data_IF_831569647844
#
_entry.id   IF_831569647844
#
_cell.length_a   1.000
_cell.length_b   1.000
_cell.length_c   1.000
_cell.angle_alpha   90.00
_cell.angle_beta   90.00
_cell.angle_gamma   90.00
#
_symmetry.space_group_name_H-M   'P 1'
#
loop_
_entity.id
_entity.type
_entity.pdbx_description
1 polymer ?
#
# COMPACT_ATOMS: atom_id res chain seq x y z
N UNK A 1 46.52 47.58 -58.16
CA UNK A 1 45.02 47.50 -58.27
C UNK A 1 44.62 46.05 -58.12
N UNK A 2 44.49 45.65 -56.55
CA UNK A 2 44.43 44.67 -56.29
C UNK A 2 43.25 43.99 -55.78
N UNK A 3 42.80 42.77 -56.05
CA UNK A 3 41.51 41.82 -56.06
C UNK A 3 40.54 41.60 -54.78
N UNK A 4 39.56 42.04 -55.13
CA UNK A 4 38.58 41.73 -54.09
C UNK A 4 38.66 40.41 -53.71
N UNK A 5 38.16 39.94 -52.10
CA UNK A 5 38.31 38.53 -51.51
C UNK A 5 37.53 38.66 -50.85
N UNK A 6 36.08 38.46 -51.31
CA UNK A 6 34.70 37.78 -50.47
C UNK A 6 35.00 36.77 -49.45
N UNK A 7 35.66 36.45 -47.92
CA UNK A 7 35.48 35.84 -47.05
C UNK A 7 34.04 35.49 -46.50
N UNK A 8 33.73 34.59 -46.82
CA UNK A 8 32.63 33.60 -46.81
C UNK A 8 32.62 33.12 -45.20
N UNK A 9 32.42 33.39 -44.54
CA UNK A 9 32.37 32.30 -42.95
C UNK A 9 31.06 31.94 -42.61
N UNK A 10 31.30 30.45 -42.92
CA UNK A 10 30.29 29.66 -42.78
C UNK A 10 30.49 28.79 -41.39
N UNK A 11 29.66 29.28 -40.47
CA UNK A 11 29.87 28.44 -38.94
C UNK A 11 28.90 27.34 -38.77
N UNK A 12 29.14 26.28 -39.02
CA UNK A 12 28.13 25.64 -38.61
C UNK A 12 27.50 25.41 -37.26
N UNK A 13 26.15 25.20 -37.03
CA UNK A 13 25.58 25.02 -35.64
C UNK A 13 25.35 23.89 -35.45
N UNK A 14 26.24 23.02 -34.63
CA UNK A 14 26.32 22.05 -34.27
C UNK A 14 25.47 21.32 -32.63
N UNK A 15 24.16 21.14 -33.46
CA UNK A 15 22.90 21.19 -32.59
C UNK A 15 23.11 19.90 -32.30
N UNK A 16 23.51 19.99 -30.45
CA UNK A 16 23.97 18.73 -29.74
C UNK A 16 21.97 18.08 -29.82
N UNK A 17 21.36 17.19 -29.92
CA UNK A 17 20.45 16.60 -29.90
C UNK A 17 20.54 16.26 -28.45
N UNK A 18 20.13 16.61 -27.32
CA UNK A 18 19.89 16.06 -25.94
C UNK A 18 18.85 14.57 -25.86
N UNK A 19 19.44 13.57 -26.30
CA UNK A 19 18.26 12.62 -26.30
C UNK A 19 17.71 12.59 -25.02
N UNK A 20 16.32 13.42 -25.10
CA UNK A 20 15.75 12.98 -23.34
C UNK A 20 15.13 11.26 -23.58
N UNK A 21 15.63 10.45 -23.05
CA UNK A 21 15.26 9.19 -22.79
C UNK A 21 13.83 9.40 -22.06
N UNK A 22 12.91 9.37 -22.01
CA UNK A 22 11.14 9.13 -21.60
C UNK A 22 11.95 7.90 -21.13
N UNK A 23 11.63 7.99 -19.67
CA UNK A 23 11.66 6.69 -18.76
C UNK A 23 9.69 6.22 -19.10
N UNK A 24 9.81 5.41 -19.35
CA UNK A 24 8.81 4.27 -19.91
C UNK A 24 8.07 3.95 -18.48
N UNK A 25 6.79 4.33 -18.44
CA UNK A 25 6.31 3.47 -16.89
C UNK A 25 5.32 2.49 -17.61
N UNK A 26 5.44 1.27 -16.73
CA UNK A 26 4.52 0.08 -16.91
C UNK A 26 3.87 0.14 -15.90
N UNK A 27 2.20 0.26 -16.15
CA UNK A 27 0.84 0.10 -15.39
C UNK A 27 0.64 -1.27 -14.59
N UNK A 28 0.22 -1.20 -12.96
CA UNK A 28 0.33 -2.51 -12.63
C UNK A 28 -1.36 -2.54 -12.83
N UNK A 29 -2.03 -3.64 -13.54
CA UNK A 29 -3.18 -4.17 -13.64
C UNK A 29 -4.13 -3.96 -12.47
N UNK A 30 -5.18 -2.82 -12.49
CA UNK A 30 -5.78 -1.93 -12.03
C UNK A 30 -5.41 -1.16 -11.14
N UNK A 31 -4.27 -0.90 -11.13
CA UNK A 31 -3.44 0.46 -10.71
C UNK A 31 -4.05 1.81 -10.83
N UNK A 32 -5.38 2.06 -11.75
CA UNK A 32 -5.72 2.89 -12.50
C UNK A 32 -7.33 3.40 -11.30
N UNK A 33 -7.43 2.19 -10.56
CA UNK A 33 -8.29 2.05 -9.44
C UNK A 33 -9.63 2.89 -9.74
N UNK A 34 -10.25 2.40 -11.30
CA UNK A 34 -11.30 2.96 -12.01
C UNK A 34 -12.31 1.35 -11.61
N UNK A 35 -11.85 0.50 -11.26
CA UNK A 35 -12.86 -0.65 -10.69
C UNK A 35 -12.56 -1.55 -9.70
N UNK A 36 -13.96 -1.51 -9.02
CA UNK A 36 -13.96 -2.40 -7.91
C UNK A 36 -15.02 -3.55 -7.65
N UNK A 37 -14.98 -4.53 -7.38
CA UNK A 37 -15.95 -5.47 -6.34
C UNK A 37 -16.60 -5.05 -5.29
N UNK A 38 -17.83 -4.35 -5.35
CA UNK A 38 -18.57 -4.44 -4.37
C UNK A 38 -19.17 -5.83 -3.92
N UNK A 39 -18.98 -5.27 -2.26
CA UNK A 39 -19.64 -6.42 -1.28
C UNK A 39 -20.29 -6.56 -0.46
N UNK A 40 -21.18 -6.95 -0.24
CA UNK A 40 -22.84 -6.55 0.54
C UNK A 40 -22.52 -7.85 1.86
N UNK A 41 -22.73 -7.58 3.04
CA UNK A 41 -22.15 -8.52 4.28
C UNK A 41 -23.05 -7.71 4.82
N UNK A 42 -23.95 -8.94 5.91
CA UNK A 42 -24.57 -9.08 6.99
C UNK A 42 -23.58 -9.34 8.17
N UNK A 43 -23.59 -8.55 9.55
CA UNK A 43 -23.20 -8.03 10.39
C UNK A 43 -23.96 -8.59 11.39
N UNK A 44 -23.49 -9.64 12.31
CA UNK A 44 -23.93 -10.62 13.34
C UNK A 44 -25.06 -9.36 14.19
N UNK A 45 -26.69 -9.75 14.50
CA UNK A 45 -27.09 -9.16 15.01
C UNK A 45 -26.29 -8.80 16.83
N UNK A 46 -25.47 -9.92 17.50
CA UNK A 46 -24.76 -9.49 18.56
C UNK A 46 -23.87 -8.36 18.74
N UNK A 47 -23.95 -7.32 17.59
CA UNK A 47 -22.97 -6.43 17.26
C UNK A 47 -23.93 -5.56 16.40
N UNK A 48 -25.27 -5.27 16.49
CA UNK A 48 -25.96 -4.53 15.55
C UNK A 48 -26.82 -4.84 14.71
N UNK A 49 -26.22 -6.16 13.77
CA UNK A 49 -27.13 -6.62 12.58
C UNK A 49 -26.89 -5.88 11.51
N UNK A 50 -25.78 -4.99 11.19
CA UNK A 50 -26.26 -3.58 10.19
C UNK A 50 -25.76 -4.46 9.01
N UNK A 51 -26.05 -4.07 7.76
CA UNK A 51 -25.27 -4.36 6.24
C UNK A 51 -24.44 -3.45 6.18
N UNK A 52 -23.14 -3.80 6.02
CA UNK A 52 -22.17 -3.36 5.63
C UNK A 52 -21.93 -3.79 4.22
N UNK A 53 -21.40 -2.09 3.51
CA UNK A 53 -20.61 -2.54 2.17
C UNK A 53 -19.35 -2.02 2.29
N UNK A 54 -18.59 -3.12 1.91
CA UNK A 54 -17.79 -3.21 1.73
C UNK A 54 -16.76 -3.40 0.48
N UNK A 55 -15.55 -2.46 -0.55
CA UNK A 55 -14.54 -2.44 -1.77
C UNK A 55 -13.58 -3.32 -1.58
N UNK A 56 -13.48 -3.42 -2.54
CA UNK A 56 -11.67 -4.43 -2.80
C UNK A 56 -11.92 -3.99 -4.80
N UNK A 57 -10.63 -4.06 -4.83
CA UNK A 57 -9.95 -3.90 -6.16
C UNK A 57 -9.69 -4.63 -6.84
N UNK A 58 -10.30 -4.57 -7.85
CA UNK A 58 -10.49 -5.58 -9.35
C UNK A 58 -11.84 -5.26 -10.38
N UNK A 59 -12.55 -6.65 -11.23
CA UNK A 59 -13.57 -6.21 -12.15
C UNK A 59 -14.63 -5.86 -11.04
N UNK A 60 -15.37 -4.92 -12.32
CA UNK A 60 -16.03 -4.23 -11.91
C UNK A 60 -17.64 -5.41 -11.39
N UNK A 61 -17.88 -5.59 -10.81
CA UNK A 61 -18.91 -6.31 -9.69
C UNK A 61 -19.77 -6.56 -8.35
N UNK A 62 -20.85 -7.26 -8.11
CA UNK A 62 -20.86 -7.05 -6.88
C UNK A 62 -21.49 -8.47 -6.37
N UNK A 63 -21.00 -8.35 -5.08
CA UNK A 63 -20.74 -9.52 -4.12
C UNK A 63 -21.88 -9.74 -3.38
N UNK A 64 -22.92 -10.30 -3.44
CA UNK A 64 -23.91 -10.49 -2.48
C UNK A 64 -23.64 -11.81 -1.46
N UNK A 65 -23.72 -11.31 -0.20
CA UNK A 65 -23.94 -12.30 1.64
C UNK A 65 -22.66 -12.41 1.73
N UNK A 66 -22.50 -12.64 3.03
CA UNK A 66 -21.17 -13.51 3.92
C UNK A 66 -20.16 -14.04 3.06
N UNK A 67 -19.42 -14.00 1.77
CA UNK A 67 -18.57 -14.34 1.31
C UNK A 67 -17.12 -14.41 1.33
N UNK A 68 -16.87 -15.08 1.83
CA UNK A 68 -15.11 -14.55 1.49
C UNK A 68 -14.99 -14.45 0.35
N UNK A 69 -13.79 -13.29 0.40
CA UNK A 69 -13.23 -12.75 -1.00
C UNK A 69 -11.74 -13.12 -0.88
N UNK A 70 -11.49 -13.65 -2.57
CA UNK A 70 -10.16 -13.55 -2.93
C UNK A 70 -9.70 -12.54 -3.94
N UNK A 71 -8.78 -12.23 -4.87
CA UNK A 71 -8.79 -10.97 -5.59
C UNK A 71 -9.32 -11.57 -6.82
N UNK A 72 -10.10 -10.99 -7.56
CA UNK A 72 -10.83 -11.16 -8.88
C UNK A 72 -10.30 -11.36 -9.97
N UNK A 73 -10.57 -11.14 -11.10
CA UNK A 73 -9.83 -10.82 -12.44
C UNK A 73 -8.49 -10.84 -12.76
N UNK A 74 -7.28 -11.50 -11.51
CA UNK A 74 -6.26 -11.48 -11.57
C UNK A 74 -5.95 -10.00 -10.84
N UNK A 75 -6.57 -8.86 -10.40
CA UNK A 75 -5.90 -8.34 -9.41
C UNK A 75 -4.99 -8.71 -8.79
N UNK A 76 -3.74 -7.97 -8.59
CA UNK A 76 -2.64 -8.45 -7.64
C UNK A 76 -3.02 -7.17 -6.37
N UNK A 77 -4.16 -6.49 -6.21
CA UNK A 77 -4.05 -5.50 -4.70
C UNK A 77 -5.26 -6.19 -3.55
N UNK A 78 -4.51 -6.11 -2.49
CA UNK A 78 -5.27 -6.19 -1.41
C UNK A 78 -5.45 -5.32 -0.17
N UNK A 79 -6.52 -4.87 0.28
CA UNK A 79 -6.71 -3.70 1.07
C UNK A 79 -6.79 -4.55 2.41
N UNK A 80 -7.17 -3.50 3.13
CA UNK A 80 -7.44 -3.70 4.96
C UNK A 80 -9.11 -3.84 5.23
N UNK A 81 -9.87 -3.93 3.63
CA UNK A 81 -11.51 -4.04 4.11
C UNK A 81 -11.31 -5.61 3.88
N UNK A 82 -12.36 -5.52 5.59
CA UNK A 82 -12.35 -7.28 5.47
C UNK A 82 -13.59 -8.14 6.18
N UNK A 83 -13.88 -9.04 5.81
CA UNK A 83 -14.85 -9.68 6.42
C UNK A 83 -14.09 -10.76 6.84
N UNK A 84 -14.74 -10.63 8.50
CA UNK A 84 -14.13 -11.57 9.12
C UNK A 84 -15.21 -11.80 9.92
N UNK A 85 -14.71 -13.77 10.52
CA UNK A 85 -15.74 -14.41 11.02
C UNK A 85 -15.12 -15.26 12.39
N UNK A 86 -15.13 -14.58 13.27
CA UNK A 86 -14.45 -14.88 14.72
C UNK A 86 -15.62 -15.21 16.00
N UNK A 87 -14.99 -16.74 16.34
CA UNK A 87 -15.77 -17.44 17.35
C UNK A 87 -17.50 -17.31 16.46
N UNK A 88 -17.76 -17.38 15.73
CA UNK A 88 -19.52 -17.20 15.07
C UNK A 88 -19.61 -15.91 14.61
N UNK A 89 -19.14 -14.23 15.38
CA UNK A 89 -19.22 -13.32 15.25
C UNK A 89 -18.92 -12.92 13.75
N UNK A 90 -19.93 -12.51 12.68
CA UNK A 90 -19.63 -11.64 11.59
C UNK A 90 -19.18 -10.27 11.89
N UNK A 91 -18.48 -9.83 11.68
CA UNK A 91 -18.19 -8.51 11.17
C UNK A 91 -17.02 -7.83 9.95
N UNK A 92 -17.31 -6.81 9.71
CA UNK A 92 -17.29 -6.04 8.72
C UNK A 92 -15.54 -5.01 9.19
N UNK A 93 -14.41 -4.42 8.23
CA UNK A 93 -13.93 -3.36 8.76
C UNK A 93 -14.38 -2.81 7.26
N UNK A 94 -14.19 -1.49 7.00
CA UNK A 94 -13.82 -0.85 5.49
C UNK A 94 -13.52 0.44 5.95
N UNK A 95 -12.13 0.75 5.48
CA UNK A 95 -11.23 2.05 5.88
C UNK A 95 -10.60 2.24 3.96
N UNK A 96 -11.44 1.65 3.14
CA UNK A 96 -10.46 1.62 1.79
C UNK A 96 -11.93 2.06 1.15
N UNK A 97 -11.93 3.32 0.13
CA UNK A 97 -13.14 3.41 -0.39
C UNK A 97 -12.70 3.41 -2.37
N UNK A 98 -13.85 3.52 -3.01
CA UNK A 98 -13.94 4.29 -4.46
C UNK A 98 -13.68 5.38 -4.02
N UNK A 99 -13.43 6.33 -4.96
CA UNK A 99 -13.53 7.57 -4.84
C UNK A 99 -13.41 8.55 -5.79
N UNK A 100 -14.41 9.43 -6.21
CA UNK A 100 -14.53 9.98 -7.92
C UNK A 100 -13.03 10.74 -8.02
N UNK A 101 -12.49 10.41 -9.13
CA UNK A 101 -11.07 11.46 -9.51
C UNK A 101 -11.65 12.59 -10.74
N UNK A 102 -12.32 11.94 -11.15
CA UNK A 102 -13.02 13.22 -12.30
C UNK A 102 -14.52 12.18 -12.88
N UNK A 103 -15.47 13.17 -13.69
CA UNK A 103 -16.65 12.85 -13.71
C UNK A 103 -16.99 11.29 -14.36
N UNK A 104 -15.80 10.30 -14.63
CA UNK A 104 -16.02 9.49 -15.53
C UNK A 104 -14.77 8.19 -14.86
N UNK A 105 -13.43 8.91 -13.84
CA UNK A 105 -12.66 8.60 -13.20
C UNK A 105 -13.21 7.92 -11.66
N UNK A 106 -12.54 6.89 -11.46
CA UNK A 106 -12.48 6.48 -9.51
C UNK A 106 -11.01 6.97 -9.69
N UNK A 107 -10.96 6.83 -8.53
CA UNK A 107 -9.56 6.42 -7.31
C UNK A 107 -9.82 5.85 -6.25
N UNK A 108 -8.42 5.15 -5.22
CA UNK A 108 -8.19 4.64 -3.90
C UNK A 108 -8.49 5.51 -3.31
N UNK A 109 -9.56 5.66 -2.34
CA UNK A 109 -9.21 6.85 -0.76
C UNK A 109 -9.37 5.54 0.18
N UNK A 110 -8.45 6.00 1.33
CA UNK A 110 -7.22 5.48 1.95
C UNK A 110 -8.07 6.33 3.14
N UNK A 111 -9.01 6.01 4.26
CA UNK A 111 -9.30 6.72 5.47
C UNK A 111 -8.49 6.39 6.74
N UNK A 112 -8.10 6.91 7.24
CA UNK A 112 -7.58 6.83 8.96
C UNK A 112 -9.50 7.88 9.67
N UNK A 113 -10.07 6.44 10.07
CA UNK A 113 -11.43 7.08 10.87
C UNK A 113 -11.44 6.05 11.92
N UNK A 114 -12.84 6.20 13.06
CA UNK A 114 -13.41 6.01 13.98
C UNK A 114 -14.60 4.70 13.49
N UNK A 115 -13.97 3.54 13.28
CA UNK A 115 -15.27 2.69 13.49
C UNK A 115 -15.92 2.14 14.15
N UNK A 116 -17.47 2.41 14.04
CA UNK A 116 -17.91 2.04 15.44
C UNK A 116 -18.98 0.99 15.13
N UNK A 117 -18.87 0.30 17.05
CA UNK A 117 -19.67 -1.30 16.66
C UNK A 117 -20.68 -0.84 17.80
N UNK A 118 -21.80 -1.42 17.64
CA UNK A 118 -22.44 -2.00 19.14
C UNK A 118 -23.00 -2.96 19.57
N UNK A 119 -22.04 -3.30 20.47
CA UNK A 119 -22.06 -5.21 21.13
C UNK A 119 -23.34 -5.06 22.35
N UNK A 120 -24.23 -6.14 21.55
CA UNK A 120 -25.25 -6.17 22.37
C UNK A 120 -26.45 -5.25 22.60
N UNK A 121 -26.39 -4.01 21.47
CA UNK A 121 -27.39 -3.26 21.83
C UNK A 121 -26.74 -1.96 23.02
N UNK A 122 -26.03 -2.33 23.66
CA UNK A 122 -25.86 -1.67 25.04
C UNK A 122 -24.02 -1.18 25.41
N UNK A 123 -23.02 -1.81 24.59
CA UNK A 123 -21.91 -1.54 24.66
C UNK A 123 -21.81 -0.75 23.46
N UNK A 124 -21.02 0.08 23.35
CA UNK A 124 -20.21 0.95 22.37
C UNK A 124 -19.06 0.97 22.35
N UNK A 125 -18.42 0.52 20.85
CA UNK A 125 -16.72 0.45 20.71
C UNK A 125 -16.74 1.10 19.93
N UNK A 126 -15.45 2.09 19.86
CA UNK A 126 -15.12 3.07 18.60
C UNK A 126 -13.54 2.73 18.61
N UNK A 127 -13.25 2.61 17.56
CA UNK A 127 -11.91 1.43 16.88
C UNK A 127 -11.34 2.91 15.65
N UNK A 128 -10.13 2.97 16.19
CA UNK A 128 -9.13 3.30 15.22
C UNK A 128 -8.97 2.77 13.93
N UNK A 129 -8.84 2.71 13.01
CA UNK A 129 -8.71 2.18 11.78
C UNK A 129 -8.09 2.99 10.68
N UNK A 130 -6.70 2.45 10.05
CA UNK A 130 -6.17 3.04 9.10
C UNK A 130 -6.64 2.57 7.72
N UNK A 131 -6.70 2.90 6.96
CA UNK A 131 -7.38 2.07 5.60
C UNK A 131 -5.86 2.36 5.35
N UNK A 132 -5.55 0.92 4.51
CA UNK A 132 -4.36 0.25 3.59
C UNK A 132 -4.92 -0.50 2.50
N UNK A 133 -3.88 -0.43 1.36
CA UNK A 133 -3.62 -1.25 -0.06
C UNK A 133 -2.59 -1.68 -0.12
N UNK A 134 -2.68 -2.90 -0.69
CA UNK A 134 -0.72 -3.62 -0.94
C UNK A 134 -0.82 -4.66 -1.63
N UNK A 135 0.28 -5.03 -2.51
CA UNK A 135 0.17 -5.93 -3.41
C UNK A 135 0.04 -7.16 -2.79
N UNK A 136 -0.70 -8.24 -2.72
CA UNK A 136 -0.99 -9.17 -2.29
C UNK A 136 -2.31 -9.68 -2.11
N UNK A 137 -2.55 -10.44 -0.73
CA UNK A 137 -3.40 -11.17 -0.58
C UNK A 137 -4.17 -11.15 0.75
N UNK A 138 -5.15 -10.67 1.40
CA UNK A 138 -6.26 -11.21 2.22
C UNK A 138 -6.72 -12.24 2.24
N UNK A 139 -6.85 -13.05 3.04
CA UNK A 139 -7.39 -14.17 3.53
C UNK A 139 -8.41 -14.43 4.36
N UNK A 140 -9.76 -14.47 4.05
CA UNK A 140 -11.15 -14.64 4.23
C UNK A 140 -11.66 -15.64 4.77
N UNK A 141 -12.16 -15.98 5.52
CA UNK A 141 -12.85 -15.15 6.23
C UNK A 141 -11.96 -14.96 7.50
N UNK A 142 -11.59 -13.83 8.09
CA UNK A 142 -10.93 -13.38 8.95
C UNK A 142 -11.22 -14.02 10.34
N UNK A 143 -10.53 -15.19 10.69
CA UNK A 143 -11.22 -16.39 12.28
C UNK A 143 -10.41 -16.33 13.32
N UNK A 144 -9.35 -14.86 13.48
CA UNK A 144 -9.10 -14.67 14.76
C UNK A 144 -8.04 -13.39 14.66
N UNK A 145 -7.70 -12.16 15.56
CA UNK A 145 -7.28 -11.54 15.72
C UNK A 145 -5.88 -11.29 16.16
N UNK A 146 -5.64 -12.30 16.21
CA UNK A 146 -4.04 -13.08 16.61
C UNK A 146 -3.16 -13.36 15.46
N UNK A 147 -2.49 -12.71 15.79
CA UNK A 147 -0.73 -12.66 14.49
C UNK A 147 -1.56 -11.60 13.14
N UNK A 148 -1.79 -10.19 13.16
CA UNK A 148 -2.35 -9.98 11.55
C UNK A 148 -2.18 -10.09 10.89
N UNK A 149 -0.22 -9.81 10.44
CA UNK A 149 0.34 -10.95 9.44
C UNK A 149 0.53 -12.11 9.20
N UNK A 150 -0.03 -12.48 9.44
CA UNK A 150 -0.53 -14.43 9.36
C UNK A 150 -1.41 -14.52 8.73
N UNK A 151 -2.25 -13.52 8.37
CA UNK A 151 -3.54 -13.22 7.74
C UNK A 151 -3.68 -12.69 6.12
N UNK A 152 -2.56 -12.02 5.97
CA UNK A 152 -2.02 -11.44 4.88
C UNK A 152 -0.49 -11.36 3.97
N UNK A 153 -1.23 -12.50 2.73
CA UNK A 153 0.37 -12.52 2.09
C UNK A 153 0.74 -10.88 1.03
N UNK A 154 2.14 -10.77 1.61
CA UNK A 154 2.43 -9.26 1.43
C UNK A 154 3.60 -9.54 0.14
N UNK A 155 3.36 -9.19 -0.75
CA UNK A 155 3.96 -9.02 -2.05
C UNK A 155 3.99 -10.15 -3.05
N UNK A 156 4.01 -9.75 -4.36
CA UNK A 156 3.79 -10.90 -5.61
C UNK A 156 5.37 -10.98 -6.30
N UNK A 157 4.85 -12.35 -7.06
CA UNK A 157 6.03 -12.48 -8.05
C UNK A 157 6.24 -11.29 -8.63
N UNK A 158 7.83 -10.93 -8.77
CA UNK A 158 8.48 -9.80 -9.77
C UNK A 158 9.74 -9.99 -9.65
N UNK A 159 10.15 -9.61 -11.19
CA UNK A 159 11.56 -9.95 -11.71
C UNK A 159 12.22 -8.95 -12.41
N UNK A 160 11.48 -7.83 -12.57
CA UNK A 160 12.35 -6.36 -12.59
C UNK A 160 12.90 -5.41 -11.83
N UNK A 161 13.66 -4.83 -12.53
CA UNK A 161 14.21 -3.57 -11.56
C UNK A 161 13.68 -2.45 -11.95
N UNK A 162 12.81 -1.92 -11.54
CA UNK A 162 12.65 -0.49 -11.98
C UNK A 162 13.13 0.79 -10.69
N UNK A 163 13.01 2.15 -11.71
CA UNK A 163 14.02 2.75 -10.81
C UNK A 163 13.08 3.72 -9.56
N UNK A 164 11.90 3.69 -10.02
CA UNK A 164 10.33 4.42 -9.41
C UNK A 164 9.14 3.73 -9.30
N UNK A 165 8.63 3.53 -8.22
CA UNK A 165 7.07 3.48 -8.02
C UNK A 165 6.31 5.05 -8.27
N UNK A 166 5.36 4.90 -9.86
CA UNK A 166 4.73 5.62 -10.24
C UNK A 166 3.17 6.12 -9.58
N UNK A 167 2.84 7.09 -9.01
CA UNK A 167 1.50 7.19 -9.06
C UNK A 167 1.06 8.54 -8.75
N UNK A 168 -0.09 8.92 -9.00
CA UNK A 168 -0.77 9.94 -8.48
C UNK A 168 -1.52 9.95 -7.26
N UNK A 169 -1.50 11.33 -6.52
CA UNK A 169 -1.86 11.21 -4.86
C UNK A 169 -2.67 12.64 -4.75
N UNK A 170 -3.31 12.72 -3.66
CA UNK A 170 -4.06 13.64 -2.45
C UNK A 170 -3.38 13.41 -1.50
N UNK A 171 -3.55 14.32 -0.83
CA UNK A 171 -3.81 13.80 0.60
C UNK A 171 -4.45 15.35 1.28
N UNK A 172 -5.65 14.40 2.55
CA UNK A 172 -6.13 15.02 3.46
C UNK A 172 -5.36 15.53 4.33
N UNK A 173 -4.86 16.15 5.14
CA UNK A 173 -4.18 16.01 6.49
C UNK A 173 -4.85 16.91 7.33
N UNK A 174 -5.46 16.32 8.21
CA UNK A 174 -6.39 17.04 9.70
C UNK A 174 -5.25 18.17 10.05
N UNK A 175 -5.35 19.59 10.32
CA UNK A 175 -4.82 20.28 11.26
C UNK A 175 -4.76 19.96 12.23
N UNK A 176 -4.32 18.87 13.27
CA UNK A 176 -4.81 18.81 14.37
C UNK A 176 -2.85 18.00 14.84
N UNK A 177 -2.93 18.11 15.98
CA UNK A 177 -1.16 17.86 16.47
C UNK A 177 -1.40 16.69 17.43
N UNK A 178 -2.37 15.56 17.04
CA UNK A 178 -2.50 14.98 18.24
C UNK A 178 -2.90 13.38 17.32
N UNK A 179 -2.76 12.44 17.97
CA UNK A 179 -3.40 10.92 17.31
C UNK A 179 -4.21 10.37 18.97
N UNK A 180 -5.27 9.81 18.00
CA UNK A 180 -6.68 9.07 18.88
C UNK A 180 -6.05 7.40 18.86
N UNK A 181 -5.64 6.84 20.37
CA UNK A 181 -5.67 5.64 20.48
C UNK A 181 -7.09 5.11 20.73
N UNK A 182 -7.72 4.14 20.11
CA UNK A 182 -8.96 3.78 20.14
C UNK A 182 -9.01 1.94 19.41
N UNK A 183 -9.03 1.28 21.00
CA UNK A 183 -8.87 -0.03 20.73
C UNK A 183 -10.20 -0.85 21.01
N UNK A 184 -11.10 -0.07 21.13
CA UNK A 184 -12.90 -0.45 21.36
C UNK A 184 -12.77 -1.25 22.32
N UNK A 185 -12.00 -1.48 23.51
CA UNK A 185 -12.42 -1.77 24.86
C UNK A 185 -12.23 -0.72 25.89
N UNK A 186 -11.56 0.02 25.65
CA UNK A 186 -11.35 1.52 26.95
C UNK A 186 -11.49 3.50 25.89
N UNK A 187 -11.81 4.00 27.37
CA UNK A 187 -11.74 4.98 26.28
C UNK A 187 -10.89 5.43 25.37
N UNK A 188 -11.12 6.29 24.78
CA UNK A 188 -10.20 6.94 23.78
C UNK A 188 -9.74 8.35 24.26
N UNK A 189 -7.92 8.06 23.77
CA UNK A 189 -7.17 8.80 24.28
C UNK A 189 -6.78 9.69 23.28
N UNK A 190 -6.03 10.79 23.74
CA UNK A 190 -5.05 11.49 22.69
C UNK A 190 -3.94 10.94 22.95
N UNK A 191 -3.23 11.13 22.14
CA UNK A 191 -1.45 11.00 22.23
C UNK A 191 -1.01 12.56 21.47
N UNK A 192 -0.10 12.87 21.84
CA UNK A 192 0.56 14.24 21.27
C UNK A 192 1.39 13.80 19.61
N UNK A 193 1.22 14.54 18.79
CA UNK A 193 1.77 14.19 17.64
C UNK A 193 0.35 14.12 16.55
N UNK A 194 1.18 14.28 15.32
CA UNK A 194 -0.09 13.53 14.28
C UNK A 194 0.30 12.07 13.55
N UNK A 195 -0.18 11.50 12.63
CA UNK A 195 0.15 10.49 11.86
C UNK A 195 0.54 10.94 10.68
N UNK A 196 1.19 10.12 9.57
CA UNK A 196 1.69 10.04 8.52
C UNK A 196 1.08 9.25 7.64
N UNK A 197 0.73 9.76 6.13
CA UNK A 197 0.20 8.72 5.14
C UNK A 197 1.62 7.94 4.69
N UNK A 198 1.55 6.56 4.64
CA UNK A 198 2.81 6.30 4.43
C UNK A 198 2.90 5.69 2.74
N UNK A 199 3.70 5.65 1.81
CA UNK A 199 3.83 4.25 0.83
C UNK A 199 5.45 4.12 0.74
N UNK A 200 5.72 2.65 0.38
CA UNK A 200 6.38 2.02 0.00
C UNK A 200 6.75 1.14 -0.64
N UNK A 201 7.59 0.81 -1.31
CA UNK A 201 8.13 -0.02 -1.64
C UNK A 201 9.67 -0.69 -1.50
N UNK A 202 9.38 -2.53 -1.50
CA UNK A 202 10.18 -3.20 -1.07
C UNK A 202 10.53 -4.22 -2.80
N UNK A 203 11.88 -4.70 -3.07
CA UNK A 203 12.35 -5.74 -3.81
C UNK A 203 12.70 -5.96 -3.01
N UNK A 204 12.88 -7.67 -3.15
CA UNK A 204 13.19 -8.81 -2.18
C UNK A 204 13.66 -9.93 -3.06
N UNK A 205 14.76 -10.55 -2.81
CA UNK A 205 15.49 -12.07 -3.27
C UNK A 205 14.98 -13.06 -1.91
N UNK A 206 13.86 -13.92 -2.62
CA UNK A 206 13.75 -15.06 -1.65
C UNK A 206 14.15 -15.97 -1.95
N UNK A 207 14.26 -17.22 -0.76
CA UNK A 207 14.25 -18.19 -0.98
C UNK A 207 14.01 -19.36 0.14
N UNK A 208 13.04 -20.78 -0.13
CA UNK A 208 12.75 -21.41 0.89
C UNK A 208 13.78 -22.37 1.43
N UNK A 209 14.06 -22.72 2.38
CA UNK A 209 14.54 -23.82 3.46
C UNK A 209 14.31 -25.40 2.92
N UNK A 210 14.88 -26.46 3.35
CA UNK A 210 14.04 -27.41 3.78
C UNK A 210 12.82 -28.03 4.33
N UNK A 211 12.80 -26.95 5.62
CA UNK A 211 11.77 -27.20 6.54
C UNK A 211 10.44 -26.30 6.09
N UNK A 212 11.04 -25.03 4.96
CA UNK A 212 10.13 -24.58 4.41
C UNK A 212 9.56 -22.93 5.05
N UNK A 213 10.90 -22.48 5.45
CA UNK A 213 10.93 -21.33 6.09
C UNK A 213 11.26 -20.34 4.98
N UNK A 214 10.61 -19.06 4.81
CA UNK A 214 11.09 -18.37 3.81
C UNK A 214 11.86 -17.25 4.38
N UNK A 215 13.32 -17.17 3.73
CA UNK A 215 13.99 -16.01 4.16
C UNK A 215 13.83 -14.91 2.89
N UNK A 216 14.78 -14.04 2.85
CA UNK A 216 14.90 -13.40 1.85
C UNK A 216 16.07 -11.87 2.39
N UNK A 217 16.55 -11.52 1.25
CA UNK A 217 17.46 -10.04 0.84
C UNK A 217 16.55 -9.04 0.76
N UNK A 218 16.85 -7.95 1.39
CA UNK A 218 16.33 -6.74 0.24
C UNK A 218 17.59 -6.54 -0.68
N UNK A 219 16.81 -6.03 -1.94
CA UNK A 219 17.44 -5.59 -3.08
C UNK A 219 17.37 -4.55 -2.87
N UNK A 220 16.03 -3.83 -3.16
CA UNK A 220 16.05 -2.01 -3.39
C UNK A 220 14.50 -1.71 -2.27
N UNK A 221 14.96 -0.14 -1.97
CA UNK A 221 14.46 -0.25 -0.94
C UNK A 221 13.45 1.57 -1.25
N UNK A 222 12.00 1.87 -1.52
CA UNK A 222 11.78 3.01 -1.46
C UNK A 222 10.76 3.54 -0.45
N UNK A 223 10.65 4.91 0.01
CA UNK A 223 9.61 5.37 1.03
C UNK A 223 9.31 6.61 1.45
N UNK A 224 7.90 6.96 1.33
CA UNK A 224 7.86 8.36 1.41
C UNK A 224 7.08 8.46 2.97
N UNK A 225 7.17 9.30 3.84
CA UNK A 225 5.66 9.97 4.44
C UNK A 225 5.46 11.03 4.26
N UNK A 226 3.69 11.19 3.76
CA UNK A 226 2.80 12.33 3.53
C UNK A 226 2.44 13.21 4.63
N UNK A 227 3.10 14.04 5.42
CA UNK A 227 2.70 14.46 6.46
C UNK A 227 1.89 16.24 6.60
N UNK A 228 1.53 16.29 5.27
CA UNK A 228 0.94 17.67 4.98
C UNK A 228 -0.14 17.42 3.83
N UNK A 229 -1.19 18.56 4.14
CA UNK A 229 -2.59 18.43 3.03
C UNK A 229 -1.54 18.65 1.37
N UNK A 230 -2.33 18.04 0.20
CA UNK A 230 -1.56 18.18 -1.30
C UNK A 230 -2.94 18.10 -1.66
N UNK A 231 -3.00 19.02 -2.57
CA UNK A 231 -3.84 18.88 -4.03
C UNK A 231 -3.40 17.55 -4.58
N UNK A 232 -3.85 17.64 -5.21
CA UNK A 232 -3.32 16.11 -7.02
C UNK A 232 -2.30 16.74 -7.19
N UNK A 233 -1.31 15.71 -6.91
CA UNK A 233 -0.02 15.69 -7.80
C UNK A 233 0.00 14.30 -8.80
N UNK A 234 0.25 14.37 -10.47
CA UNK A 234 -0.12 13.91 -10.94
C UNK A 234 1.78 13.08 -11.32
N UNK A 235 2.11 12.12 -11.47
CA UNK A 235 3.17 10.83 -11.77
C UNK A 235 4.16 11.56 -10.73
N UNK A 236 3.73 11.41 -9.66
CA UNK A 236 4.62 11.39 -8.32
C UNK A 236 5.98 10.09 -8.19
N UNK A 237 7.07 10.33 -8.55
CA UNK A 237 7.86 9.70 -8.62
C UNK A 237 9.06 9.23 -7.06
N UNK A 238 8.53 7.92 -6.83
CA UNK A 238 8.85 7.09 -5.51
C UNK A 238 10.57 6.71 -5.88
N UNK A 239 11.35 7.04 -5.86
CA UNK A 239 13.18 6.77 -6.38
C UNK A 239 13.20 5.64 -5.33
N UNK A 240 13.57 4.14 -5.76
CA UNK A 240 14.27 2.94 -5.33
C UNK A 240 15.53 3.14 -4.58
N UNK A 241 16.23 3.01 -4.09
CA UNK A 241 17.14 3.08 -3.91
C UNK A 241 17.99 1.50 -3.99
N UNK A 242 19.01 0.90 -4.71
CA UNK A 242 19.13 -0.81 -4.45
C UNK A 242 20.48 -0.49 -3.36
N UNK A 243 20.56 -1.77 -3.20
CA UNK A 243 21.53 -2.12 -2.13
C UNK A 243 20.88 -2.15 -1.17
N UNK A 244 22.13 -1.68 0.06
CA UNK A 244 22.24 -1.96 1.29
C UNK A 244 21.23 0.10 1.29
N UNK A 245 20.48 0.32 1.96
CA UNK A 245 19.61 1.55 2.56
C UNK A 245 20.66 1.97 3.57
N UNK A 246 21.15 1.48 4.37
CA UNK A 246 21.65 1.91 5.50
C UNK A 246 23.51 2.54 5.22
N UNK A 247 23.73 2.06 3.80
CA UNK A 247 25.14 3.08 3.41
C UNK A 247 24.83 4.45 3.08
N UNK A 248 23.19 5.03 3.21
CA UNK A 248 23.19 6.17 2.64
C UNK A 248 22.73 7.41 3.43
N UNK A 249 22.49 6.86 4.91
CA UNK A 249 22.34 7.47 6.08
C UNK A 249 21.78 6.54 7.27
N UNK A 250 21.03 6.97 8.09
CA UNK A 250 20.03 6.40 8.98
C UNK A 250 18.86 5.98 8.42
N UNK A 251 18.46 4.54 8.54
CA UNK A 251 17.31 3.92 8.09
C UNK A 251 16.09 4.21 8.80
N UNK A 252 14.99 4.67 8.29
CA UNK A 252 13.70 5.66 8.98
C UNK A 252 13.36 3.86 9.89
N UNK A 253 12.83 3.53 10.65
CA UNK A 253 12.08 2.82 11.34
C UNK A 253 11.33 2.04 10.18
N UNK A 254 10.40 2.53 9.46
CA UNK A 254 9.28 1.90 8.59
C UNK A 254 10.09 0.99 7.88
N UNK A 255 11.20 1.51 7.39
CA UNK A 255 11.97 0.86 5.89
C UNK A 255 13.23 -0.12 6.54
N UNK A 256 13.43 -0.50 7.55
CA UNK A 256 14.17 -1.36 8.46
C UNK A 256 14.26 -2.65 7.94
N UNK A 257 14.83 -3.71 7.72
CA UNK A 257 14.74 -4.78 7.38
C UNK A 257 13.81 -5.63 8.90
N UNK A 258 12.99 -6.85 8.27
CA UNK A 258 11.94 -6.96 8.94
C UNK A 258 12.39 -8.45 9.37
N UNK A 259 12.99 -8.47 10.33
CA UNK A 259 13.54 -10.09 11.01
C UNK A 259 12.58 -10.47 12.02
N UNK A 260 12.31 -9.49 12.59
CA UNK A 260 10.87 -10.03 14.23
C UNK A 260 9.79 -10.30 14.40
N UNK A 261 8.99 -9.48 15.22
CA UNK A 261 7.73 -9.76 15.21
C UNK A 261 7.19 -8.80 13.59
N UNK A 262 7.50 -8.57 13.70
CA UNK A 262 6.94 -6.96 12.06
C UNK A 262 7.44 -7.78 11.04
N UNK A 263 7.41 -9.14 11.08
CA UNK A 263 8.14 -10.12 9.35
C UNK A 263 6.46 -9.78 9.10
N UNK A 264 6.33 -9.53 7.38
CA UNK A 264 5.11 -10.85 6.98
C UNK A 264 5.19 -11.72 6.38
N UNK A 265 4.26 -12.00 5.98
CA UNK A 265 4.47 -13.76 5.80
C UNK A 265 3.61 -14.21 4.31
N UNK A 266 3.96 -14.95 3.71
CA UNK A 266 3.97 -15.55 2.52
C UNK A 266 3.85 -16.94 2.56
N UNK A 267 2.84 -17.55 1.26
CA UNK A 267 2.88 -19.03 1.51
C UNK A 267 4.07 -19.71 1.29
N UNK A 268 4.51 -20.90 1.82
CA UNK A 268 5.53 -21.82 1.49
C UNK A 268 5.10 -22.43 0.28
N UNK A 269 6.13 -23.64 -0.30
CA UNK A 269 5.55 -24.59 -1.22
C UNK A 269 4.50 -25.58 -0.63
N UNK A 270 4.54 -25.67 0.72
CA UNK A 270 3.42 -26.86 1.14
C UNK A 270 2.33 -25.97 1.18
N UNK A 271 2.37 -24.77 0.85
CA UNK A 271 0.68 -24.05 1.18
C UNK A 271 0.55 -23.18 2.68
N UNK A 272 1.71 -23.62 3.35
CA UNK A 272 1.67 -22.69 4.44
C UNK A 272 1.81 -21.32 4.89
N UNK A 273 1.30 -20.11 5.47
CA UNK A 273 1.53 -19.08 5.51
C UNK A 273 2.49 -19.13 6.69
N UNK A 274 3.80 -18.43 6.14
CA UNK A 274 5.31 -18.93 6.97
C UNK A 274 5.61 -17.08 6.88
N UNK A 275 6.50 -16.63 8.38
CA UNK A 275 7.04 -15.04 8.19
C UNK A 275 8.40 -15.27 6.97
N UNK A 276 8.73 -14.36 6.31
CA UNK A 276 9.69 -14.18 5.54
C UNK A 276 10.57 -13.20 6.09
N UNK A 277 11.50 -13.61 6.24
CA UNK A 277 12.34 -12.88 7.20
C UNK A 277 14.09 -12.36 6.30
N UNK A 278 14.25 -11.32 6.84
CA UNK A 278 14.73 -10.57 5.61
C UNK A 278 16.26 -10.68 6.56
N UNK A 279 17.13 -11.11 6.14
CA UNK A 279 18.56 -11.19 6.62
C UNK A 279 19.79 -10.63 6.26
N UNK A 280 19.43 -9.56 5.48
CA UNK A 280 20.26 -8.48 5.11
C UNK A 280 19.73 -7.84 4.21
N UNK A 281 20.71 -6.89 3.30
CA UNK A 281 20.65 -6.11 2.17
C UNK A 281 21.70 -6.96 1.18
N UNK A 282 20.32 -7.03 -0.30
CA UNK A 282 21.60 -7.93 -1.09
C UNK A 282 22.45 -6.65 -1.84
N UNK A 283 23.46 -7.72 -2.88
CA UNK A 283 23.66 -6.86 -4.08
C UNK A 283 22.91 -5.77 -5.03
N UNK A 284 23.38 -4.46 -5.15
CA UNK A 284 22.46 -3.74 -5.74
C UNK A 284 22.07 -3.94 -7.43
N UNK A 285 22.73 -4.97 -7.95
CA UNK A 285 22.39 -5.87 -9.29
C UNK A 285 21.57 -7.17 -8.48
N UNK A 286 21.82 -7.52 -7.75
CA UNK A 286 20.77 -8.86 -7.46
C UNK A 286 19.23 -8.56 -8.09
N UNK A 287 18.92 -9.56 -9.32
CA UNK A 287 17.46 -9.72 -9.55
C UNK A 287 16.21 -10.00 -8.69
N UNK A 288 15.83 -9.36 -8.30
CA UNK A 288 14.62 -9.85 -7.08
C UNK A 288 13.78 -10.67 -7.48
N UNK A 289 12.86 -11.37 -6.62
CA UNK A 289 11.63 -12.34 -6.87
C UNK A 289 10.30 -11.58 -6.29
N UNK A 290 10.26 -11.00 -5.59
CA UNK A 290 8.98 -10.45 -5.35
C UNK A 290 8.97 -8.79 -4.99
N UNK A 291 8.26 -8.36 -5.13
CA UNK A 291 7.96 -7.22 -4.66
C UNK A 291 6.65 -6.60 -3.53
N UNK A 292 7.05 -6.06 -2.75
CA UNK A 292 6.06 -5.63 -1.94
C UNK A 292 5.66 -3.70 -2.35
N UNK A 293 4.58 -3.52 -2.34
CA UNK A 293 4.44 -2.05 -2.28
C UNK A 293 2.70 -1.88 -1.39
N UNK A 294 2.61 -1.17 -0.83
CA UNK A 294 2.21 -0.73 0.16
C UNK A 294 1.71 0.78 0.12
N UNK A 295 0.18 1.01 0.01
CA UNK A 295 -0.29 2.65 0.37
C UNK A 295 -1.37 2.52 2.47
N UNK A 296 -0.94 3.27 2.87
CA UNK A 296 -1.76 3.36 3.77
C UNK A 296 -1.94 4.99 3.89
N UNK A 297 -2.69 4.99 4.72
CA UNK A 297 -3.31 6.36 5.51
C UNK A 297 -2.93 6.42 7.15
N UNK A 298 -2.03 6.24 7.23
CA UNK A 298 -1.74 5.84 8.74
C UNK A 298 -0.24 5.26 8.45
N UNK A 299 1.27 5.71 9.46
CA UNK A 299 2.20 4.91 9.47
C UNK A 299 2.48 4.42 11.26
N UNK A 300 1.27 4.54 12.43
CA UNK A 300 1.70 4.40 13.22
C UNK A 300 1.42 3.28 13.82
N UNK A 301 1.10 2.71 15.21
CA UNK A 301 0.81 1.91 15.54
C UNK A 301 -0.62 1.27 15.78
N UNK A 302 -0.62 0.22 15.36
CA UNK A 302 -2.39 -0.43 15.65
C UNK A 302 -3.01 0.25 16.71
N UNK A 303 -4.41 0.89 16.46
CA UNK A 303 -5.84 1.22 16.66
C UNK A 303 -4.93 2.73 17.25
N UNK A 304 -4.31 3.73 16.22
CA UNK A 304 -3.76 4.72 16.40
C UNK A 304 -3.69 5.00 15.36
N UNK A 305 -4.41 6.37 15.44
CA UNK A 305 -4.09 7.37 14.03
C UNK A 305 -5.16 8.67 14.02
N UNK A 306 -4.34 9.56 13.11
CA UNK A 306 -4.84 10.87 12.98
C UNK A 306 -6.50 10.64 12.17
N UNK A 307 -7.93 10.54 13.10
CA UNK A 307 -9.04 10.75 12.25
C UNK A 307 -9.01 11.74 11.42
N UNK A 308 -9.65 11.16 10.10
CA UNK A 308 -9.78 12.54 9.34
C UNK A 308 -8.39 12.27 8.24
N UNK A 309 -7.20 12.02 8.49
CA UNK A 309 -5.86 11.64 7.63
C UNK A 309 -6.38 10.69 6.35
N UNK A 310 -6.81 11.09 5.22
CA UNK A 310 -7.33 10.82 4.18
C UNK A 310 -6.01 10.17 2.67
N UNK A 311 -5.64 9.26 2.12
CA UNK A 311 -4.52 9.47 1.57
C UNK A 311 -5.03 8.69 0.15
N UNK A 312 -5.73 9.36 -1.40
CA UNK A 312 -5.70 9.04 -2.67
C UNK A 312 -4.97 8.89 -3.23
N UNK A 313 -5.08 7.74 -3.82
CA UNK A 313 -4.28 7.26 -4.71
C UNK A 313 -4.67 7.28 -6.26
N UNK A 314 -3.79 7.33 -7.02
CA UNK A 314 -4.32 6.71 -9.00
C UNK A 314 -3.59 6.47 -9.75
N UNK A 315 -3.37 5.65 -11.07
CA UNK A 315 -2.43 5.90 -12.18
C UNK A 315 -1.19 5.08 -11.24
N UNK A 316 -1.03 3.84 -10.94
CA UNK A 316 -0.11 3.17 -10.33
C UNK A 316 1.05 2.61 -11.22
N UNK A 317 1.84 2.72 -11.39
CA UNK A 317 3.11 1.87 -12.43
C UNK A 317 4.53 2.09 -11.64
N UNK A 318 5.22 1.62 -12.64
CA UNK A 318 6.46 1.13 -12.16
C UNK A 318 7.58 2.19 -13.62
N UNK A 319 8.02 2.93 -12.98
CA UNK A 319 8.82 3.36 -13.71
C UNK A 319 10.33 2.80 -14.29
N UNK A 320 11.03 2.95 -15.43
CA UNK A 320 12.30 1.61 -15.93
C UNK A 320 13.34 3.46 -16.38
#
# INVERSE_FOLDING_TARGET
MTNLRCIFFSLSAVAGASFVSAQTVEHIKYGDFSNWVTRHIHESAVIGGHDKTIYEIGPTQTIEGNKPYSNLGGSPWATSNVYAKVSGVVKTSNAVYPADRSAKNKCAKLCTQIEKVKVLGLINMDVMVAGSMFLGKMFEPVTSTKNPYSKMEMGIPFSKQPKSLVFDYKVDMPNVNYRVKSTGFSSKKQLPGHDNAVVFVFLQRRWEDSDGNIHAKRVATGGEHFSKTASWTNGHRLQLTYGDLSSKGPVPDYLQLRSGDDRYYARNSKGKMVPVTEEGWDSANATPTHIIVMFSAGSGEPYVGTEGLTLYVDNVGFGY
#
